data_IF_283244997224
#
_entry.id   IF_283244997224
#
_cell.length_a   1.000
_cell.length_b   1.000
_cell.length_c   1.000
_cell.angle_alpha   90.00
_cell.angle_beta   90.00
_cell.angle_gamma   90.00
#
_symmetry.space_group_name_H-M   'P 1'
#
loop_
_entity.id
_entity.type
_entity.pdbx_description
1 polymer ?
#
# COMPACT_ATOMS: atom_id res chain seq x y z
N UNK A 1 34.89 20.86 -12.30
CA UNK A 1 33.70 21.44 -12.71
C UNK A 1 33.28 20.56 -13.19
N UNK A 2 32.33 19.24 -12.64
CA UNK A 2 31.09 19.25 -12.91
C UNK A 2 29.93 19.21 -12.65
N UNK A 3 29.01 20.12 -12.80
CA UNK A 3 27.58 20.06 -12.42
C UNK A 3 26.98 19.28 -12.67
N UNK A 4 26.79 18.08 -11.90
CA UNK A 4 25.40 17.22 -12.43
C UNK A 4 23.94 17.36 -11.77
N UNK A 5 23.40 18.40 -12.44
CA UNK A 5 22.14 19.00 -11.86
C UNK A 5 20.95 18.82 -13.09
N UNK A 6 20.47 17.27 -12.72
CA UNK A 6 18.62 17.82 -13.36
C UNK A 6 18.25 16.40 -13.52
N UNK A 7 17.65 16.51 -11.64
CA UNK A 7 16.27 15.74 -11.95
C UNK A 7 14.91 16.56 -11.30
N UNK A 8 15.34 17.82 -11.30
CA UNK A 8 13.67 18.68 -11.17
C UNK A 8 12.90 18.90 -11.84
N UNK A 9 12.65 19.21 -13.36
CA UNK A 9 12.32 19.24 -14.03
C UNK A 9 11.11 18.30 -14.76
N UNK A 10 11.30 17.12 -14.62
CA UNK A 10 10.88 15.88 -14.66
C UNK A 10 9.67 15.66 -13.39
N UNK A 11 10.05 15.90 -12.17
CA UNK A 11 9.37 15.44 -11.08
C UNK A 11 8.34 17.21 -11.01
N UNK A 12 8.97 18.00 -11.48
CA UNK A 12 7.92 19.23 -11.34
C UNK A 12 6.88 19.27 -13.07
N UNK A 13 7.12 18.55 -13.12
CA UNK A 13 6.19 18.56 -14.58
C UNK A 13 5.33 17.43 -14.57
N UNK A 14 5.87 16.18 -14.26
CA UNK A 14 4.80 14.51 -13.16
C UNK A 14 3.70 15.39 -12.38
N UNK A 15 4.34 16.25 -11.68
CA UNK A 15 3.56 16.64 -10.46
C UNK A 15 2.15 18.02 -10.90
N UNK A 16 2.75 18.31 -11.68
CA UNK A 16 2.02 19.53 -12.30
C UNK A 16 0.59 18.63 -13.25
N UNK A 17 0.89 17.61 -14.09
CA UNK A 17 -0.12 16.72 -14.63
C UNK A 17 -0.99 15.48 -13.30
N UNK A 18 -0.16 15.07 -12.52
CA UNK A 18 -1.57 14.51 -11.30
C UNK A 18 -1.96 15.47 -10.88
N UNK A 19 -1.86 16.88 -10.37
CA UNK A 19 -2.43 18.13 -10.10
C UNK A 19 -3.65 18.45 -10.62
N UNK A 20 -3.30 18.46 -12.20
CA UNK A 20 -3.88 18.64 -13.06
C UNK A 20 -5.27 17.68 -13.17
N UNK A 21 -4.99 16.56 -12.96
CA UNK A 21 -5.59 14.65 -13.02
C UNK A 21 -6.58 15.06 -12.25
N UNK A 22 -6.14 15.56 -10.84
CA UNK A 22 -7.22 15.83 -9.27
C UNK A 22 -8.16 16.44 -9.89
N UNK A 23 -7.45 18.09 -10.52
CA UNK A 23 -8.89 18.52 -11.11
C UNK A 23 -10.06 18.79 -12.08
N UNK A 24 -9.47 17.58 -12.72
CA UNK A 24 -10.29 16.87 -14.21
C UNK A 24 -11.45 15.91 -13.32
N UNK A 25 -10.47 15.42 -12.48
CA UNK A 25 -11.28 14.28 -11.57
C UNK A 25 -12.34 15.13 -11.03
N UNK A 26 -12.48 16.23 -10.01
CA UNK A 26 -13.38 16.85 -9.42
C UNK A 26 -14.22 17.42 -10.53
N UNK A 27 -13.62 17.96 -11.34
CA UNK A 27 -14.76 18.54 -12.65
C UNK A 27 -15.77 17.16 -13.48
N UNK A 28 -15.38 16.22 -13.11
CA UNK A 28 -16.09 14.93 -14.11
C UNK A 28 -15.68 14.72 -15.24
N UNK A 29 -14.33 14.78 -15.62
CA UNK A 29 -13.57 15.15 -16.89
C UNK A 29 -12.83 13.30 -16.68
N UNK A 30 -13.13 12.25 -16.42
CA UNK A 30 -12.83 11.17 -16.12
C UNK A 30 -11.66 10.62 -17.39
N UNK A 31 -11.99 10.54 -18.48
CA UNK A 31 -11.26 10.17 -19.24
C UNK A 31 -9.48 10.78 -19.45
N UNK A 32 -9.75 12.17 -19.39
CA UNK A 32 -8.85 12.99 -19.19
C UNK A 32 -8.02 13.40 -18.12
N UNK A 33 -8.61 13.18 -16.95
CA UNK A 33 -7.81 13.09 -15.48
C UNK A 33 -7.01 11.62 -15.93
N UNK A 34 -7.80 10.50 -16.18
CA UNK A 34 -6.63 9.38 -16.75
C UNK A 34 -5.33 9.28 -17.73
N UNK A 35 -6.00 10.47 -18.48
CA UNK A 35 -4.47 10.86 -19.47
C UNK A 35 -3.40 11.47 -18.83
N UNK A 36 -3.76 12.29 -17.76
CA UNK A 36 -3.08 13.02 -17.06
C UNK A 36 -2.52 12.10 -16.20
N UNK A 37 -3.19 11.08 -15.69
CA UNK A 37 -2.73 10.49 -14.16
C UNK A 37 -1.46 9.64 -14.71
N UNK A 38 -1.51 8.95 -16.19
CA UNK A 38 -0.79 8.52 -16.97
C UNK A 38 0.75 8.80 -17.29
N UNK A 39 0.22 10.08 -17.85
CA UNK A 39 1.53 11.08 -17.65
C UNK A 39 2.40 11.50 -16.65
N UNK A 40 1.63 11.68 -14.93
CA UNK A 40 2.54 11.80 -14.22
C UNK A 40 2.85 10.55 -13.93
N UNK A 41 2.62 9.63 -13.58
CA UNK A 41 3.49 8.25 -13.39
C UNK A 41 4.38 8.22 -14.47
N UNK A 42 3.95 7.90 -15.43
CA UNK A 42 5.46 7.86 -16.78
C UNK A 42 6.41 8.77 -16.25
N UNK A 43 6.61 9.73 -15.73
CA UNK A 43 7.36 10.79 -15.26
C UNK A 43 8.27 10.91 -13.85
N UNK A 44 7.37 10.34 -12.68
CA UNK A 44 7.57 10.08 -11.39
C UNK A 44 7.65 9.15 -10.61
N UNK A 45 7.50 7.82 -11.49
CA UNK A 45 7.79 6.46 -11.18
C UNK A 45 6.89 6.03 -9.66
N UNK A 46 7.68 4.93 -8.94
CA UNK A 46 6.87 3.93 -8.32
C UNK A 46 5.87 4.67 -7.56
N UNK A 47 6.90 5.53 -6.79
CA UNK A 47 5.83 6.80 -5.31
C UNK A 47 4.64 7.52 -6.32
N UNK A 48 4.22 8.02 -7.67
CA UNK A 48 3.52 8.12 -8.30
C UNK A 48 2.26 7.35 -8.26
N UNK A 49 2.66 6.09 -8.68
CA UNK A 49 1.40 5.65 -8.64
C UNK A 49 0.53 5.17 -7.20
N UNK A 50 1.08 5.06 -5.93
CA UNK A 50 0.59 5.35 -4.96
C UNK A 50 -0.35 6.73 -4.70
N UNK A 51 0.11 7.42 -5.00
CA UNK A 51 -0.64 8.78 -4.75
C UNK A 51 -1.76 8.97 -6.09
N UNK A 52 -1.53 8.32 -7.34
CA UNK A 52 -2.48 8.23 -7.97
C UNK A 52 -3.60 7.19 -7.84
N UNK A 53 -3.44 6.19 -7.00
CA UNK A 53 -4.30 4.71 -6.59
C UNK A 53 -5.01 5.87 -5.19
N UNK A 54 -4.38 6.84 -3.98
CA UNK A 54 -5.46 7.35 -3.68
C UNK A 54 -6.49 8.05 -4.11
N UNK A 55 -5.86 8.89 -5.14
CA UNK A 55 -6.53 9.99 -5.63
C UNK A 55 -7.99 9.46 -6.51
N UNK A 56 -7.81 8.42 -7.24
CA UNK A 56 -9.24 7.01 -7.77
C UNK A 56 -9.45 6.37 -6.90
N UNK A 57 -9.44 6.72 -5.51
CA UNK A 57 -9.61 5.66 -4.10
C UNK A 57 -11.23 5.17 -4.16
N UNK A 58 -11.96 5.89 -4.65
CA UNK A 58 -13.41 5.54 -4.74
C UNK A 58 -14.30 5.87 -6.37
N UNK A 59 -13.39 5.04 -6.93
CA UNK A 59 -13.85 4.93 -8.71
C UNK A 59 -13.54 3.59 -9.01
N UNK A 60 -13.95 3.24 -9.86
CA UNK A 60 -13.68 1.60 -10.86
C UNK A 60 -12.45 1.85 -10.99
N UNK A 61 -11.41 2.66 -11.21
CA UNK A 61 -9.89 2.52 -11.33
C UNK A 61 -9.08 2.16 -10.32
N UNK A 62 -9.45 2.35 -9.34
CA UNK A 62 -9.05 2.14 -8.12
C UNK A 62 -8.00 0.82 -7.88
N UNK A 63 -8.59 -0.30 -8.30
CA UNK A 63 -8.00 -0.80 -8.28
C UNK A 63 -6.88 -1.67 -9.21
N UNK A 64 -7.26 -1.39 -10.29
CA UNK A 64 -6.05 -1.20 -11.38
C UNK A 64 -5.07 -0.43 -11.20
N UNK A 65 -5.40 0.86 -10.55
CA UNK A 65 -3.85 1.66 -10.20
C UNK A 65 -3.17 1.08 -8.88
N UNK A 66 -4.20 0.32 -8.33
CA UNK A 66 -3.24 -0.53 -6.38
C UNK A 66 -2.76 -1.64 -7.06
N UNK A 67 -3.31 -2.11 -8.30
CA UNK A 67 -2.52 -3.51 -8.61
C UNK A 67 -0.89 -3.32 -9.25
N UNK A 68 -1.03 -2.36 -9.95
CA UNK A 68 0.46 -1.12 -10.13
C UNK A 68 1.01 -0.66 -9.46
N UNK A 69 0.66 -0.14 -8.45
CA UNK A 69 1.41 0.17 -6.84
C UNK A 69 1.62 -0.90 -6.28
N UNK A 70 1.27 -1.72 -6.30
CA UNK A 70 1.23 -2.99 -5.42
C UNK A 70 2.74 -3.99 -5.65
N UNK A 71 2.62 -3.90 -7.57
CA UNK A 71 3.81 -4.83 -7.39
C UNK A 71 5.40 -4.00 -7.52
N UNK A 72 5.20 -2.68 -7.79
CA UNK A 72 6.39 -1.99 -7.16
C UNK A 72 7.32 -2.13 -6.24
N UNK A 73 6.40 -2.78 -4.75
CA UNK A 73 7.09 -3.11 -3.85
C UNK A 73 7.90 -4.40 -3.80
N UNK A 74 7.86 -5.22 -5.22
CA UNK A 74 8.80 -6.30 -4.91
C UNK A 74 10.16 -6.03 -5.57
N UNK A 75 11.42 -6.59 -4.72
CA UNK A 75 12.78 -6.59 -4.73
C UNK A 75 12.96 -7.51 -5.62
N UNK A 76 13.51 -7.42 -6.83
CA UNK A 76 14.53 -8.50 -7.67
C UNK A 76 14.98 -9.46 -6.65
N UNK A 77 15.14 -10.87 -6.79
CA UNK A 77 15.82 -11.68 -5.82
C UNK A 77 15.30 -11.92 -4.68
N UNK A 78 14.66 -11.09 -4.13
CA UNK A 78 14.01 -10.93 -2.50
C UNK A 78 13.09 -11.13 -2.47
N UNK A 79 11.83 -10.30 -1.46
CA UNK A 79 10.57 -10.50 -1.54
C UNK A 79 10.01 -9.52 -2.45
N UNK A 80 9.02 -10.74 -2.97
CA UNK A 80 8.41 -10.06 -4.03
C UNK A 80 6.68 -10.11 -4.13
N UNK A 81 5.95 -8.95 -4.32
CA UNK A 81 4.57 -8.81 -4.26
C UNK A 81 3.74 -9.06 -5.29
N UNK A 82 2.24 -10.17 -5.10
CA UNK A 82 1.75 -10.29 -6.25
C UNK A 82 0.51 -8.97 -6.57
N UNK A 83 0.30 -8.68 -7.47
CA UNK A 83 -0.64 -7.50 -7.96
C UNK A 83 -2.20 -7.21 -6.88
N UNK A 84 -2.61 -8.64 -6.47
CA UNK A 84 -3.52 -8.65 -5.97
C UNK A 84 -3.61 -8.54 -4.39
N UNK A 85 -2.13 -8.43 -3.93
CA UNK A 85 -1.95 -8.13 -2.53
C UNK A 85 -2.76 -7.04 -2.28
N UNK A 86 -3.74 -7.09 -0.56
CA UNK A 86 -4.21 -6.23 -0.17
C UNK A 86 -5.23 -5.30 -1.53
N UNK A 87 -5.94 -5.88 -2.76
CA UNK A 87 -5.97 -5.26 -3.98
C UNK A 87 -7.71 -5.18 -3.34
N UNK A 88 -8.44 -3.94 -3.76
CA UNK A 88 -9.68 -3.38 -3.49
C UNK A 88 -10.37 -4.26 -4.75
N UNK A 89 -11.29 -5.11 -4.33
CA UNK A 89 -12.20 -5.84 -5.30
C UNK A 89 -13.26 -5.15 -6.10
N UNK A 90 -13.66 -3.78 -5.26
CA UNK A 90 -15.17 -3.04 -5.60
C UNK A 90 -15.82 -2.29 -4.60
N UNK A 91 -16.53 -1.23 -4.91
CA UNK A 91 -16.98 -0.71 -3.96
C UNK A 91 -18.22 0.49 -4.33
N UNK A 92 -18.98 1.09 -4.10
CA UNK A 92 -20.03 1.96 -4.01
C UNK A 92 -19.70 2.81 -3.02
N UNK A 93 -19.30 3.99 -3.25
CA UNK A 93 -18.98 4.65 -2.03
C UNK A 93 -17.92 4.30 -1.05
N UNK A 94 -18.28 4.70 0.50
CA UNK A 94 -17.02 4.69 1.54
C UNK A 94 -16.97 3.00 1.89
N UNK A 95 -17.36 2.29 0.92
CA UNK A 95 -17.37 0.43 1.72
C UNK A 95 -15.96 -0.12 0.74
N UNK A 96 -15.13 -0.19 0.31
CA UNK A 96 -13.90 -0.76 -0.44
C UNK A 96 -14.14 -2.38 0.40
N UNK A 97 -15.03 -3.17 -0.87
CA UNK A 97 -14.79 -4.49 -0.60
C UNK A 97 -13.25 -5.23 -1.30
N UNK A 98 -12.76 -5.67 0.25
CA UNK A 98 -10.76 -5.33 -0.02
C UNK A 98 -10.54 -6.86 0.15
N UNK A 99 -9.47 -7.55 0.15
CA UNK A 99 -9.27 -8.64 1.03
C UNK A 99 -8.28 -8.06 1.93
N UNK A 100 -8.13 -8.21 3.21
CA UNK A 100 -7.15 -7.97 4.56
C UNK A 100 -6.31 -9.31 4.92
N UNK A 101 -6.29 -9.68 3.92
CA UNK A 101 -5.09 -10.67 4.14
C UNK A 101 -3.47 -10.99 3.19
N UNK A 102 -2.72 -10.55 4.43
CA UNK A 102 -1.04 -11.05 3.20
C UNK A 102 -0.88 -12.54 3.74
N UNK A 103 -0.64 -13.58 2.96
CA UNK A 103 0.10 -14.52 3.35
C UNK A 103 1.25 -14.84 2.51
N UNK A 104 1.87 -15.29 3.03
CA UNK A 104 3.60 -15.28 2.57
C UNK A 104 4.29 -16.82 2.41
N UNK A 105 4.59 -16.74 1.01
CA UNK A 105 4.96 -17.68 0.12
C UNK A 105 6.37 -18.07 0.45
N UNK A 106 6.59 -19.17 0.58
CA UNK A 106 7.96 -19.27 1.35
C UNK A 106 9.13 -20.48 1.28
N UNK A 107 10.29 -20.76 1.39
CA UNK A 107 10.45 -22.04 1.80
C UNK A 107 10.89 -22.53 2.94
N UNK A 108 11.01 -20.92 4.08
CA UNK A 108 11.08 -20.80 5.53
C UNK A 108 10.12 -20.80 6.11
N UNK A 109 8.77 -21.38 6.24
CA UNK A 109 7.22 -21.21 6.39
C UNK A 109 7.45 -20.76 8.26
N UNK A 110 7.89 -21.66 9.08
CA UNK A 110 8.33 -21.76 10.37
C UNK A 110 8.78 -19.87 10.72
N UNK A 111 9.98 -19.69 10.18
CA UNK A 111 10.25 -17.82 10.30
C UNK A 111 9.72 -17.24 9.51
N UNK A 112 8.63 -17.40 8.43
CA UNK A 112 7.69 -16.35 8.08
C UNK A 112 6.51 -16.38 8.46
N UNK A 113 6.36 -17.12 9.84
CA UNK A 113 5.03 -17.15 10.91
C UNK A 113 5.56 -16.43 11.93
N UNK A 114 7.07 -16.39 12.33
CA UNK A 114 7.80 -15.50 13.11
C UNK A 114 8.02 -14.19 13.23
N UNK A 115 8.11 -13.84 11.71
CA UNK A 115 8.23 -12.68 10.94
C UNK A 115 6.97 -12.03 11.10
N UNK A 116 6.03 -12.50 10.84
CA UNK A 116 4.50 -12.15 10.82
C UNK A 116 4.29 -11.55 12.33
N UNK A 117 4.42 -12.51 13.40
CA UNK A 117 4.19 -12.46 14.50
C UNK A 117 4.92 -11.01 15.21
N UNK A 118 6.15 -11.03 14.70
CA UNK A 118 6.96 -9.42 14.76
C UNK A 118 6.17 -8.07 14.00
N UNK A 119 5.32 -8.96 13.12
CA UNK A 119 4.34 -7.98 12.44
C UNK A 119 3.68 -6.94 12.94
N UNK A 120 2.64 -7.83 13.58
CA UNK A 120 1.54 -7.71 13.96
C UNK A 120 1.18 -6.83 14.53
N UNK A 121 2.36 -6.32 15.72
CA UNK A 121 2.26 -4.84 16.45
C UNK A 121 2.62 -3.76 15.68
N UNK A 122 3.23 -3.86 14.69
CA UNK A 122 3.59 -2.57 13.45
C UNK A 122 2.22 -2.52 13.03
N UNK A 123 1.60 -3.78 12.54
CA UNK A 123 0.79 -3.27 11.18
C UNK A 123 -0.58 -2.77 12.11
N UNK A 124 -1.02 -3.03 13.11
CA UNK A 124 -2.00 -2.14 13.68
C UNK A 124 -1.84 -0.85 14.05
N UNK A 125 -0.34 -0.28 13.92
CA UNK A 125 0.47 1.15 13.90
C UNK A 125 0.47 1.83 12.70
N UNK A 126 -0.27 1.11 12.02
CA UNK A 126 0.04 1.66 10.49
C UNK A 126 -1.29 2.71 9.92
N UNK A 127 -1.04 4.05 9.94
CA UNK A 127 -2.59 4.77 9.96
C UNK A 127 -2.68 4.88 8.29
N UNK A 128 -3.97 5.44 7.66
CA UNK A 128 -4.63 5.47 6.49
C UNK A 128 -4.12 6.31 5.74
N UNK A 129 -3.01 7.08 5.93
CA UNK A 129 -2.16 8.21 5.88
C UNK A 129 -0.75 7.29 5.19
N UNK A 130 -0.41 5.91 5.45
CA UNK A 130 0.71 5.44 5.81
C UNK A 130 1.75 5.06 6.54
N UNK A 131 1.52 6.28 7.24
CA UNK A 131 2.41 6.37 8.66
C UNK A 131 2.42 5.14 9.24
N UNK A 132 3.37 4.15 9.44
CA UNK A 132 3.99 3.71 10.93
C UNK A 132 4.34 4.70 11.85
N UNK A 133 3.35 4.43 13.04
CA UNK A 133 3.73 4.69 14.19
C UNK A 133 4.43 4.11 15.64
N UNK A 134 5.22 5.24 16.07
CA UNK A 134 5.82 4.53 17.07
C UNK A 134 4.26 4.26 18.34
N UNK A 135 4.70 3.06 19.23
CA UNK A 135 3.74 2.46 20.13
C UNK A 135 3.18 3.83 21.35
N UNK A 136 4.02 4.94 21.41
CA UNK A 136 3.57 6.29 22.15
C UNK A 136 2.65 7.32 21.43
N UNK A 137 3.44 7.29 20.10
CA UNK A 137 2.79 8.22 18.95
C UNK A 137 1.57 7.25 18.52
N UNK A 138 1.21 6.24 18.74
CA UNK A 138 -0.26 5.70 18.35
C UNK A 138 -0.98 5.57 19.32
N UNK A 139 -0.80 5.51 20.47
CA UNK A 139 -1.60 5.58 22.04
C UNK A 139 -2.01 7.08 22.11
N UNK A 140 -1.12 8.30 21.46
CA UNK A 140 -1.56 9.50 21.67
C UNK A 140 -2.49 10.37 20.55
N UNK A 141 -2.55 9.37 19.69
CA UNK A 141 -3.78 9.54 18.47
C UNK A 141 -4.62 8.99 18.57
N UNK A 142 -4.81 7.63 19.41
CA UNK A 142 -5.81 6.95 19.66
C UNK A 142 -6.74 7.35 20.62
N UNK A 143 -6.15 8.66 21.35
CA UNK A 143 -6.62 9.49 22.59
C UNK A 143 -7.52 10.54 21.75
N UNK A 144 -7.22 11.10 20.82
CA UNK A 144 -7.95 12.24 20.37
C UNK A 144 -9.40 11.77 20.07
N UNK A 145 -10.60 12.75 19.62
CA UNK A 145 -12.13 13.28 19.57
C UNK A 145 -11.89 12.00 18.40
N UNK A 146 -11.02 12.49 17.08
CA UNK A 146 -11.70 11.93 15.99
C UNK A 146 -9.67 11.67 15.41
N UNK A 147 -9.17 9.99 15.94
CA UNK A 147 -8.25 9.73 15.32
C UNK A 147 -8.33 9.12 13.71
N UNK A 148 -6.81 9.43 13.47
CA UNK A 148 -6.62 9.14 12.63
C UNK A 148 -7.12 7.38 12.23
N UNK A 149 -7.70 6.99 10.76
CA UNK A 149 -7.56 5.29 10.48
C UNK A 149 -6.66 4.81 10.71
N UNK A 150 -6.39 3.38 11.41
CA UNK A 150 -6.40 2.76 11.41
C UNK A 150 -6.17 0.72 11.52
N UNK A 151 -5.88 0.01 11.85
CA UNK A 151 -6.80 -1.20 11.60
C UNK A 151 -7.37 -1.68 12.89
N UNK A 152 -8.41 -2.03 13.46
CA UNK A 152 -8.67 -2.24 14.64
C UNK A 152 -8.59 -3.32 15.40
N UNK A 153 -7.87 -4.56 14.86
CA UNK A 153 -7.77 -6.17 14.70
C UNK A 153 -6.22 -6.37 13.78
N UNK A 154 -5.27 -6.73 14.36
CA UNK A 154 -4.24 -7.63 13.64
C UNK A 154 -4.29 -9.34 14.24
N UNK A 155 -3.86 -10.27 13.45
CA UNK A 155 -3.92 -11.62 13.90
C UNK A 155 -3.18 -12.20 12.76
N UNK A 156 -2.20 -13.14 13.44
CA UNK A 156 -1.58 -13.94 12.56
C UNK A 156 -2.14 -15.27 13.02
N UNK A 157 -1.94 -16.09 11.50
CA UNK A 157 -2.41 -17.51 11.90
C UNK A 157 -1.14 -18.48 12.29
N UNK A 158 -0.91 -19.23 13.92
CA UNK A 158 0.35 -19.80 14.03
C UNK A 158 0.58 -20.89 13.43
N UNK A 159 -0.23 -21.52 12.13
CA UNK A 159 -0.16 -22.70 11.92
C UNK A 159 0.44 -22.76 10.15
N UNK A 160 0.38 -21.34 9.64
CA UNK A 160 0.48 -21.04 8.49
C UNK A 160 0.69 -19.44 8.42
N UNK A 161 1.79 -19.20 7.50
CA UNK A 161 2.38 -17.61 7.32
C UNK A 161 1.28 -16.52 6.79
N UNK A 162 0.34 -16.52 7.30
CA UNK A 162 -0.86 -15.69 7.28
C UNK A 162 -1.17 -14.39 8.56
N UNK A 163 -1.24 -13.62 8.06
CA UNK A 163 -2.05 -12.06 9.08
C UNK A 163 -3.02 -11.56 8.16
N UNK A 164 -4.14 -11.78 9.14
CA UNK A 164 -5.03 -11.09 8.75
C UNK A 164 -5.42 -9.63 9.50
N UNK A 165 -6.18 -9.06 8.96
CA UNK A 165 -6.48 -7.39 9.29
C UNK A 165 -7.83 -6.75 9.29
N UNK A 166 -8.68 -6.57 10.24
CA UNK A 166 -9.80 -5.62 10.53
C UNK A 166 -9.84 -4.37 9.99
N UNK A 167 -9.76 -4.27 8.94
CA UNK A 167 -10.09 -3.03 8.61
C UNK A 167 -11.09 -2.16 7.70
N UNK A 168 -12.39 -2.25 8.86
CA UNK A 168 -13.85 -1.42 8.50
C UNK A 168 -13.72 -0.72 7.46
N UNK A 169 -13.07 0.41 6.91
CA UNK A 169 -12.89 1.51 6.38
C UNK A 169 -12.34 1.05 4.66
N UNK A 170 -11.74 -0.24 4.93
CA UNK A 170 -10.91 -0.95 3.86
C UNK A 170 -9.08 -0.66 4.42
N UNK A 171 -8.17 -0.86 3.38
CA UNK A 171 -6.71 -0.57 3.67
C UNK A 171 -6.77 0.30 2.45
N UNK A 172 -6.69 1.71 2.87
CA UNK A 172 -6.18 2.88 1.86
C UNK A 172 -4.95 2.75 1.27
N UNK A 173 -4.76 2.92 0.15
CA UNK A 173 -3.33 2.76 -0.75
C UNK A 173 -1.92 3.07 -0.28
N UNK A 174 -1.93 4.03 0.51
CA UNK A 174 -0.72 4.56 1.46
C UNK A 174 -0.31 3.09 2.67
N UNK A 175 -1.56 2.89 3.55
CA UNK A 175 -1.51 2.05 4.50
C UNK A 175 -0.96 0.95 4.13
N UNK A 176 -2.03 0.35 2.41
CA UNK A 176 -1.33 -1.11 2.29
C UNK A 176 0.08 -0.77 2.18
N UNK A 177 1.10 0.21 1.25
CA UNK A 177 2.24 0.37 0.89
C UNK A 177 2.62 -0.16 2.19
N UNK A 178 2.72 1.11 3.23
CA UNK A 178 3.37 0.26 4.51
C UNK A 178 3.46 -1.06 4.90
N UNK A 179 1.87 -1.27 4.90
CA UNK A 179 1.68 -3.08 5.11
C UNK A 179 2.64 -3.76 5.01
N UNK A 180 2.97 -3.78 3.41
CA UNK A 180 3.74 -4.51 2.64
C UNK A 180 5.18 -4.55 3.26
N UNK A 181 5.79 -3.63 3.27
CA UNK A 181 7.01 -2.72 3.51
C UNK A 181 7.50 -3.66 5.06
N UNK A 182 6.02 -3.12 6.23
CA UNK A 182 6.26 -3.63 7.53
C UNK A 182 6.36 -5.50 7.59
N UNK A 183 5.74 -6.37 6.66
CA UNK A 183 5.79 -7.11 6.18
C UNK A 183 7.49 -7.61 5.69
N UNK A 184 7.68 -7.04 4.66
CA UNK A 184 9.14 -7.00 3.65
C UNK A 184 10.86 -7.39 4.62
N UNK A 185 10.38 -6.30 5.48
CA UNK A 185 11.28 -5.81 6.72
C UNK A 185 11.28 -6.92 7.86
N UNK A 186 10.36 -6.88 8.27
CA UNK A 186 10.22 -8.38 9.52
C UNK A 186 10.33 -9.76 9.09
N UNK A 187 10.35 -10.36 7.16
CA UNK A 187 11.04 -11.09 6.92
C UNK A 187 11.98 -11.13 6.69
N UNK A 188 13.08 -9.90 6.47
CA UNK A 188 14.48 -9.71 6.15
C UNK A 188 15.06 -9.81 7.47
N UNK A 189 14.37 -9.29 8.34
CA UNK A 189 15.10 -9.06 9.98
C UNK A 189 15.16 -11.19 10.72
N UNK A 190 13.92 -11.29 9.82
CA UNK A 190 14.06 -12.98 10.58
C UNK A 190 15.06 -14.12 9.55
N UNK A 191 15.50 -13.71 8.67
CA UNK A 191 16.51 -14.10 7.76
C UNK A 191 15.53 -14.84 6.53
N UNK A 192 14.41 -14.22 6.24
CA UNK A 192 14.10 -14.98 5.32
C UNK A 192 14.33 -13.93 3.61
N UNK A 193 14.92 -14.30 3.10
CA UNK A 193 15.76 -13.41 1.98
C UNK A 193 15.09 -13.54 0.31
N UNK A 194 13.81 -14.87 0.47
CA UNK A 194 13.23 -14.78 -0.84
C UNK A 194 11.15 -15.07 -0.39
N UNK A 195 10.77 -14.45 -0.90
CA UNK A 195 9.49 -14.96 -0.50
C UNK A 195 8.17 -14.10 -1.35
N UNK A 196 6.82 -14.59 -1.45
CA UNK A 196 6.23 -14.04 -2.15
C UNK A 196 4.91 -13.68 -1.12
N UNK A 197 4.83 -12.08 -1.43
CA UNK A 197 3.40 -11.75 -0.45
C UNK A 197 2.01 -11.58 -1.34
N UNK A 198 1.12 -12.42 -1.02
CA UNK A 198 -0.13 -12.65 -1.97
C UNK A 198 -1.43 -12.08 -1.35
N UNK A 199 -2.88 -11.70 -1.59
CA UNK A 199 -3.74 -11.58 -0.82
C UNK A 199 -4.86 -13.21 -1.35
N UNK A 200 -5.54 -14.19 -0.93
CA UNK A 200 -6.13 -14.88 -1.86
C UNK A 200 -7.27 -14.13 -2.29
N UNK A 201 -7.59 -14.97 -3.79
CA UNK A 201 -8.76 -14.47 -4.41
C UNK A 201 -9.80 -15.21 -3.62
N UNK A 202 -10.78 -14.91 -3.29
CA UNK A 202 -12.02 -15.86 -3.05
C UNK A 202 -12.23 -16.73 -4.48
N UNK A 203 -12.76 -17.64 -4.45
CA UNK A 203 -12.67 -18.25 -5.15
C UNK A 203 -14.47 -18.86 -5.13
#
# INVERSE_FOLDING_TARGET
>A
MDAEALPQSADHSSEASFRRGCLAQESGRWEHAQDLFEEAVRGAGPRMLWRVAEACLYRDEAASWMRRAVVTESEPGGVTVGPEALGILGGDGDALVQNWEIVVESDEPARAVAALTAAESRLTRVFEDGRELSPEEAEALWDEDVPPYSPNFVAVEPAVPRVWMDCKGGIYPHMARTALRVVADELRKAGVRQAHLFSRSDR
#
